data_IF_779229415022
#
_entry.id   IF_779229415022
#
_cell.length_a   1.000
_cell.length_b   1.000
_cell.length_c   1.000
_cell.angle_alpha   90.00
_cell.angle_beta   90.00
_cell.angle_gamma   90.00
#
_symmetry.space_group_name_H-M   'P 1'
#
loop_
_entity.id
_entity.type
_entity.pdbx_description
1 polymer ?
#
# COMPACT_ATOMS: atom_id res chain seq x y z
N UNK A 1 5.89 -13.67 25.55
CA UNK A 1 7.48 -14.01 25.99
C UNK A 1 8.52 -13.09 25.49
N UNK A 2 9.39 -13.10 26.09
CA UNK A 2 10.52 -11.96 25.67
C UNK A 2 11.45 -12.70 24.49
N UNK A 3 11.61 -11.89 23.32
CA UNK A 3 12.17 -12.29 22.05
C UNK A 3 13.61 -12.25 22.62
N UNK A 4 14.35 -13.36 22.43
CA UNK A 4 15.99 -13.53 22.07
C UNK A 4 16.70 -12.30 21.69
N UNK A 5 16.15 -12.00 20.41
CA UNK A 5 16.87 -11.26 19.97
C UNK A 5 16.56 -9.56 20.21
N UNK A 6 15.62 -9.19 21.00
CA UNK A 6 15.20 -8.08 21.34
C UNK A 6 16.01 -7.98 22.60
N UNK A 7 15.69 -8.99 23.56
CA UNK A 7 16.92 -9.15 24.89
C UNK A 7 18.15 -8.96 24.53
N UNK A 8 19.00 -9.15 23.49
CA UNK A 8 19.65 -9.43 23.30
C UNK A 8 20.20 -7.95 22.57
N UNK A 9 19.41 -7.31 21.83
CA UNK A 9 19.87 -5.57 21.57
C UNK A 9 19.87 -4.72 22.94
N UNK A 10 18.52 -4.98 23.60
CA UNK A 10 18.67 -4.03 24.73
C UNK A 10 19.94 -4.46 25.89
N UNK A 11 20.13 -6.01 25.88
CA UNK A 11 21.39 -5.67 26.71
C UNK A 11 22.85 -5.09 26.29
N UNK A 12 23.07 -5.47 25.19
CA UNK A 12 24.57 -4.27 24.10
C UNK A 12 24.22 -3.25 24.61
N UNK A 13 23.43 -2.64 24.13
CA UNK A 13 22.58 -1.08 23.77
C UNK A 13 23.00 -0.13 25.56
N UNK A 14 22.38 -1.16 26.61
CA UNK A 14 22.74 -0.98 28.05
C UNK A 14 24.23 -0.99 28.59
N UNK A 15 24.59 -2.01 27.91
CA UNK A 15 25.73 -2.83 28.78
C UNK A 15 26.90 -2.01 28.18
N UNK A 16 26.85 -1.06 27.19
CA UNK A 16 27.65 -0.09 26.31
C UNK A 16 27.75 0.94 26.88
N UNK A 17 26.33 1.26 27.05
CA UNK A 17 26.03 2.93 27.96
C UNK A 17 26.56 2.92 29.36
N UNK A 18 26.51 1.78 30.08
CA UNK A 18 26.78 1.68 31.94
C UNK A 18 28.19 1.35 31.92
N UNK A 19 28.90 0.77 31.02
CA UNK A 19 30.34 -0.18 30.89
C UNK A 19 30.24 -1.32 31.95
N UNK A 20 29.33 -1.63 32.37
CA UNK A 20 29.03 -2.85 33.02
C UNK A 20 28.04 -3.68 32.48
N UNK A 21 28.35 -4.96 32.71
CA UNK A 21 27.81 -6.27 31.92
C UNK A 21 26.48 -6.48 31.83
N UNK A 22 25.18 -6.41 31.46
CA UNK A 22 23.78 -6.55 31.85
C UNK A 22 23.60 -7.84 31.15
N UNK A 23 22.64 -8.18 31.88
CA UNK A 23 21.91 -9.79 31.08
C UNK A 23 20.71 -10.11 31.45
N UNK A 24 19.58 -9.91 30.66
CA UNK A 24 18.20 -10.25 30.43
C UNK A 24 17.52 -11.64 30.08
N UNK A 25 16.66 -12.31 31.45
CA UNK A 25 16.74 -13.62 31.53
C UNK A 25 14.74 -13.88 31.02
N UNK A 26 14.60 -14.98 30.71
CA UNK A 26 13.24 -15.08 30.93
C UNK A 26 12.71 -15.39 32.35
N UNK A 27 11.24 -15.68 32.24
CA UNK A 27 10.81 -16.16 33.60
C UNK A 27 10.87 -17.54 34.00
N UNK A 28 11.87 -17.95 33.50
CA UNK A 28 12.13 -19.37 33.69
C UNK A 28 13.66 -19.26 34.00
N UNK A 29 14.77 -18.29 34.12
CA UNK A 29 15.73 -17.82 34.42
C UNK A 29 16.86 -17.71 33.74
N UNK A 30 16.49 -18.58 32.42
CA UNK A 30 17.30 -18.35 31.42
C UNK A 30 17.99 -17.60 30.85
N UNK A 31 19.59 -16.81 30.57
CA UNK A 31 19.41 -15.79 29.67
C UNK A 31 19.63 -15.98 28.28
N UNK A 32 18.64 -14.96 27.80
CA UNK A 32 18.41 -14.69 26.97
C UNK A 32 18.81 -13.25 25.58
N UNK A 33 19.45 -12.31 26.45
CA UNK A 33 20.08 -11.52 26.31
C UNK A 33 21.55 -11.37 26.88
N UNK A 34 23.05 -10.78 26.75
CA UNK A 34 23.80 -10.66 27.70
C UNK A 34 25.11 -9.71 26.63
N UNK A 35 25.19 -8.49 27.36
CA UNK A 35 26.41 -7.82 26.95
C UNK A 35 27.95 -9.30 26.51
N UNK A 36 27.96 -10.36 27.57
CA UNK A 36 28.53 -11.36 27.85
C UNK A 36 28.41 -12.99 27.24
N UNK A 37 28.43 -12.15 25.46
CA UNK A 37 28.03 -13.69 25.01
C UNK A 37 27.85 -15.25 25.29
N UNK A 38 29.14 -15.48 25.87
CA UNK A 38 29.01 -17.46 26.95
C UNK A 38 27.81 -17.23 27.29
N UNK A 39 27.38 -16.51 28.12
CA UNK A 39 26.42 -16.44 29.45
C UNK A 39 24.94 -17.03 28.36
N UNK A 40 24.55 -16.34 27.16
CA UNK A 40 23.53 -16.54 26.52
C UNK A 40 22.96 -18.29 26.37
N UNK A 41 21.94 -18.19 26.86
CA UNK A 41 20.93 -19.97 26.73
C UNK A 41 21.91 -20.47 28.43
N UNK A 42 22.55 -19.83 28.70
CA UNK A 42 22.48 -20.70 30.05
C UNK A 42 21.52 -20.08 31.46
N UNK A 43 21.28 -21.30 32.19
CA UNK A 43 20.63 -20.80 33.72
C UNK A 43 21.01 -19.61 34.35
N UNK A 44 20.84 -18.84 34.57
CA UNK A 44 20.68 -18.03 35.77
C UNK A 44 20.15 -18.28 36.90
N UNK A 45 20.60 -18.59 38.23
CA UNK A 45 19.69 -19.04 39.71
C UNK A 45 19.11 -17.99 40.28
N UNK A 46 20.12 -16.81 40.00
CA UNK A 46 19.36 -16.18 41.29
C UNK A 46 17.76 -15.27 40.66
N UNK A 47 18.07 -15.42 39.31
CA UNK A 47 16.47 -14.84 38.40
C UNK A 47 15.59 -15.41 39.32
N UNK A 48 15.65 -17.18 39.23
CA UNK A 48 14.56 -17.99 39.45
C UNK A 48 13.67 -17.26 40.81
N UNK A 49 14.40 -16.86 41.91
CA UNK A 49 14.28 -16.63 43.19
C UNK A 49 13.53 -14.82 42.78
N UNK A 50 14.36 -14.45 42.21
CA UNK A 50 13.84 -12.73 41.34
C UNK A 50 12.53 -12.95 41.17
N UNK A 51 12.18 -13.70 39.83
CA UNK A 51 11.13 -14.05 39.93
C UNK A 51 9.63 -14.61 40.43
N UNK A 52 10.35 -15.40 41.42
CA UNK A 52 9.40 -15.64 42.71
C UNK A 52 8.78 -15.09 43.64
N UNK A 53 9.73 -14.05 43.97
CA UNK A 53 9.44 -13.10 45.13
C UNK A 53 8.97 -11.93 44.69
N UNK A 54 8.97 -11.82 43.31
CA UNK A 54 8.92 -10.65 43.14
C UNK A 54 9.78 -9.13 43.17
N UNK A 55 10.98 -9.33 43.91
CA UNK A 55 12.11 -8.75 44.38
C UNK A 55 13.53 -9.07 44.02
N UNK A 56 14.27 -7.63 44.17
CA UNK A 56 15.71 -7.55 43.57
C UNK A 56 16.36 -8.42 44.56
N UNK A 57 16.89 -8.91 44.24
CA UNK A 57 18.06 -9.41 44.75
C UNK A 57 19.79 -9.03 44.35
N UNK A 58 20.31 -9.32 45.88
CA UNK A 58 22.14 -8.28 45.95
C UNK A 58 22.95 -9.75 45.87
N UNK A 59 24.11 -10.23 45.28
CA UNK A 59 24.57 -10.83 45.10
C UNK A 59 26.69 -10.53 45.34
N UNK A 60 26.64 -10.85 46.31
CA UNK A 60 28.11 -10.70 46.80
C UNK A 60 29.42 -11.26 46.13
N UNK A 61 30.61 -11.79 45.95
CA UNK A 61 31.27 -12.84 45.68
C UNK A 61 31.24 -14.13 45.99
N UNK A 62 30.98 -14.11 47.46
CA UNK A 62 30.53 -15.61 47.87
C UNK A 62 29.36 -15.95 47.99
N UNK A 63 28.08 -15.26 47.84
CA UNK A 63 27.02 -15.68 47.36
C UNK A 63 26.57 -16.27 45.83
N UNK A 64 27.01 -15.61 45.21
CA UNK A 64 27.50 -15.83 43.38
C UNK A 64 27.67 -16.67 43.56
N UNK A 65 29.08 -17.36 43.86
CA UNK A 65 29.94 -18.82 43.74
C UNK A 65 28.58 -20.24 44.11
N UNK A 66 27.99 -19.97 45.06
CA UNK A 66 27.11 -21.06 45.68
C UNK A 66 25.92 -20.71 44.41
N UNK A 67 25.53 -20.13 43.68
CA UNK A 67 24.67 -20.12 42.60
C UNK A 67 25.26 -20.67 40.72
N UNK A 68 24.06 -21.24 40.32
CA UNK A 68 24.84 -21.41 39.12
C UNK A 68 24.48 -20.73 37.82
N UNK A 69 25.33 -20.31 37.28
CA UNK A 69 25.10 -18.98 36.81
C UNK A 69 24.97 -17.50 36.78
N UNK A 70 25.73 -17.74 38.20
CA UNK A 70 25.25 -16.01 39.36
C UNK A 70 26.95 -15.64 39.13
N UNK A 71 26.99 -14.27 38.44
CA UNK A 71 28.36 -13.41 38.75
C UNK A 71 27.71 -12.21 40.11
N UNK A 72 28.73 -11.63 40.83
CA UNK A 72 28.71 -10.80 41.64
C UNK A 72 27.83 -9.20 41.10
N UNK A 73 26.69 -8.90 41.86
CA UNK A 73 25.97 -7.84 41.15
C UNK A 73 24.75 -7.78 41.92
N UNK A 74 23.60 -7.39 40.95
CA UNK A 74 22.37 -7.01 41.30
C UNK A 74 21.44 -7.96 40.38
N UNK A 75 20.23 -8.58 40.64
CA UNK A 75 19.30 -9.03 39.85
C UNK A 75 18.19 -8.35 40.16
N UNK A 76 17.45 -7.63 39.05
CA UNK A 76 15.99 -7.17 39.69
C UNK A 76 14.65 -7.98 38.37
N UNK A 77 13.52 -8.14 39.16
CA UNK A 77 12.43 -7.96 37.81
C UNK A 77 12.04 -7.06 36.88
N UNK A 78 12.23 -7.66 36.14
CA UNK A 78 11.10 -7.06 35.05
C UNK A 78 9.60 -7.23 35.17
N UNK A 79 8.98 -6.00 35.09
CA UNK A 79 7.89 -5.76 35.31
C UNK A 79 7.12 -5.55 33.84
N UNK A 80 6.06 -5.95 33.30
CA UNK A 80 5.14 -5.79 31.93
C UNK A 80 3.73 -5.53 32.42
N UNK A 81 2.92 -4.43 32.75
CA UNK A 81 1.62 -4.92 33.23
C UNK A 81 1.15 -5.25 34.19
N UNK A 82 2.56 -5.42 35.17
CA UNK A 82 2.19 -5.91 36.85
C UNK A 82 2.64 -7.30 36.99
N UNK A 83 2.76 -8.02 36.09
CA UNK A 83 3.78 -9.44 35.53
C UNK A 83 5.02 -9.52 35.26
N UNK A 84 5.96 -10.45 36.68
CA UNK A 84 7.36 -10.56 36.28
C UNK A 84 7.28 -11.34 34.96
N UNK A 85 7.94 -10.78 33.86
CA UNK A 85 8.31 -11.56 32.38
C UNK A 85 9.74 -12.01 32.19
N UNK A 86 10.65 -11.68 33.20
CA UNK A 86 12.12 -11.82 33.17
C UNK A 86 12.53 -10.97 34.41
N UNK A 87 13.85 -10.92 34.44
CA UNK A 87 15.03 -10.61 35.28
C UNK A 87 15.77 -9.69 34.08
N UNK A 88 16.40 -8.49 34.93
CA UNK A 88 17.66 -7.95 34.40
C UNK A 88 18.67 -7.94 36.09
N UNK A 89 20.17 -8.48 35.12
CA UNK A 89 21.04 -8.62 35.79
C UNK A 89 22.23 -7.72 35.42
N UNK A 90 23.04 -6.96 36.89
CA UNK A 90 23.74 -6.51 36.27
C UNK A 90 25.26 -6.42 37.13
N UNK A 91 26.29 -6.99 36.27
CA UNK A 91 27.33 -7.37 37.07
C UNK A 91 28.55 -6.70 37.47
N UNK A 92 28.86 -6.58 38.40
CA UNK A 92 29.41 -5.53 38.84
C UNK A 92 29.86 -5.53 40.79
N UNK A 93 30.69 -5.08 41.25
CA UNK A 93 30.58 -4.69 42.65
C UNK A 93 28.98 -3.90 42.93
N UNK A 94 28.49 -5.15 43.95
CA UNK A 94 26.68 -4.18 44.61
C UNK A 94 26.61 -3.19 45.09
N UNK A 95 27.63 -2.39 45.92
CA UNK A 95 27.67 -1.05 46.04
C UNK A 95 28.05 0.00 44.57
N UNK A 96 28.91 -0.46 43.97
CA UNK A 96 28.70 0.25 42.44
C UNK A 96 27.53 0.47 41.81
N UNK A 97 27.01 -0.73 41.65
CA UNK A 97 25.81 -1.25 40.62
C UNK A 97 24.54 -0.49 41.16
N UNK A 98 24.18 -0.59 42.40
CA UNK A 98 23.29 -0.14 43.31
C UNK A 98 22.29 1.14 42.53
N UNK A 99 23.56 1.88 42.35
CA UNK A 99 22.78 3.55 42.23
C UNK A 99 22.40 2.92 40.57
N UNK A 100 22.70 2.21 39.58
CA UNK A 100 21.81 1.83 38.62
C UNK A 100 21.20 0.87 38.45
N UNK A 101 20.87 0.50 39.36
CA UNK A 101 20.08 -0.77 38.92
C UNK A 101 18.57 -0.09 39.08
N UNK A 102 17.94 0.62 39.48
CA UNK A 102 16.89 0.95 39.19
C UNK A 102 16.38 1.68 37.75
N UNK A 103 17.44 2.07 37.31
CA UNK A 103 17.52 3.34 36.06
C UNK A 103 17.40 2.06 35.00
N UNK A 104 18.36 1.51 34.94
CA UNK A 104 18.18 0.25 34.02
C UNK A 104 17.66 -0.60 34.18
N UNK A 105 16.89 -1.03 34.83
CA UNK A 105 15.37 -1.76 35.39
C UNK A 105 14.26 -1.19 34.46
N UNK A 106 14.34 0.31 34.49
CA UNK A 106 13.44 1.04 34.03
C UNK A 106 13.49 1.52 32.72
N UNK A 107 14.41 1.41 32.35
CA UNK A 107 15.29 1.45 30.72
C UNK A 107 14.97 0.52 30.20
N UNK A 108 14.93 -0.76 31.05
CA UNK A 108 15.06 -2.15 30.02
C UNK A 108 13.05 -2.23 29.62
N UNK A 109 12.92 -1.98 30.85
CA UNK A 109 10.81 -2.35 30.84
C UNK A 109 10.21 -1.10 29.71
N UNK A 110 10.70 -0.23 29.55
CA UNK A 110 10.51 1.06 28.52
C UNK A 110 10.99 0.30 27.11
N UNK A 111 12.09 -0.02 26.99
CA UNK A 111 12.58 -0.84 25.60
C UNK A 111 12.10 -1.78 25.19
N UNK A 112 11.56 -2.62 26.67
CA UNK A 112 10.70 -3.88 25.94
C UNK A 112 9.27 -3.48 25.41
N UNK A 113 8.75 -2.41 25.97
CA UNK A 113 7.42 -1.88 26.23
C UNK A 113 7.25 -1.65 24.58
N UNK A 114 8.35 -0.53 24.05
CA UNK A 114 8.27 0.04 22.72
C UNK A 114 8.31 -0.99 21.63
N UNK A 115 9.22 -2.36 21.88
CA UNK A 115 9.61 -3.05 21.04
C UNK A 115 8.45 -4.03 20.94
N UNK A 116 7.73 -3.91 22.24
CA UNK A 116 6.11 -4.93 21.83
C UNK A 116 5.53 -4.00 21.42
N UNK A 117 4.95 -2.69 21.42
CA UNK A 117 3.96 -1.86 20.81
C UNK A 117 4.89 -2.22 18.97
N UNK A 118 5.62 -1.53 18.45
CA UNK A 118 6.12 -1.70 17.35
C UNK A 118 5.61 -3.13 16.70
N UNK A 119 5.72 -4.49 17.20
CA UNK A 119 5.67 -5.71 16.78
C UNK A 119 4.23 -5.65 16.75
N UNK A 120 3.42 -5.76 17.76
CA UNK A 120 1.77 -5.26 17.57
C UNK A 120 1.27 -4.41 16.43
N UNK A 121 1.77 -3.37 16.19
CA UNK A 121 1.26 -2.67 14.42
C UNK A 121 1.89 -3.04 13.80
N UNK A 122 3.13 -3.86 13.79
CA UNK A 122 3.64 -4.36 12.31
C UNK A 122 2.64 -5.52 11.51
N UNK A 123 2.29 -6.33 13.00
CA UNK A 123 1.34 -7.32 12.95
C UNK A 123 0.20 -6.95 11.92
N UNK A 124 -0.83 -5.84 13.08
CA UNK A 124 -1.89 -5.29 12.59
C UNK A 124 -1.31 -4.84 11.18
N UNK A 125 -0.79 -4.37 10.60
CA UNK A 125 -0.22 -3.81 9.26
C UNK A 125 -0.49 -5.01 8.26
N UNK A 126 0.22 -5.88 8.40
CA UNK A 126 0.33 -7.24 7.52
C UNK A 126 -1.33 -8.15 7.77
N UNK A 127 -1.99 -7.81 9.07
CA UNK A 127 -3.07 -8.19 8.99
C UNK A 127 -4.30 -7.23 8.05
N UNK A 128 -4.25 -5.78 7.74
CA UNK A 128 -4.66 -5.02 7.05
C UNK A 128 -4.12 -5.78 5.56
N UNK A 129 -3.09 -5.67 5.71
CA UNK A 129 -2.58 -5.76 3.86
C UNK A 129 -3.00 -7.12 3.10
N UNK A 130 -3.26 -7.91 4.35
CA UNK A 130 -3.79 -9.74 3.82
C UNK A 130 -5.67 -9.24 3.71
N UNK A 131 -5.69 -8.49 4.73
CA UNK A 131 -7.44 -8.80 4.58
C UNK A 131 -7.61 -7.53 3.22
N UNK A 132 -6.95 -7.15 2.42
CA UNK A 132 -7.22 -6.19 1.62
C UNK A 132 -7.02 -7.02 0.18
N UNK A 133 -5.89 -8.02 0.36
CA UNK A 133 -5.99 -9.47 -0.54
C UNK A 133 -6.93 -10.21 -0.92
N UNK A 134 -7.37 -10.63 0.66
CA UNK A 134 -8.38 -11.49 0.66
C UNK A 134 -9.76 -10.73 0.01
N UNK A 135 -10.44 -9.36 0.57
CA UNK A 135 -11.33 -8.55 -0.82
C UNK A 135 -11.23 -8.56 -1.75
N UNK A 136 -9.54 -8.32 -2.56
CA UNK A 136 -9.35 -8.11 -4.06
C UNK A 136 -9.44 -10.08 -4.31
N UNK A 137 -9.46 -10.90 -3.89
CA UNK A 137 -9.50 -12.03 -4.46
C UNK A 137 -10.60 -13.18 -3.95
N UNK A 138 -11.76 -12.43 -2.97
CA UNK A 138 -12.99 -12.64 -2.97
C UNK A 138 -14.11 -13.18 -4.17
N UNK A 139 -14.75 -14.33 -3.95
CA UNK A 139 -15.22 -14.85 -5.19
C UNK A 139 -17.12 -14.88 -4.48
N UNK A 140 -17.97 -14.57 -5.10
CA UNK A 140 -19.11 -14.38 -4.69
C UNK A 140 -19.26 -15.88 -4.73
N UNK A 141 -19.94 -16.40 -3.76
CA UNK A 141 -20.51 -17.79 -3.60
C UNK A 141 -19.04 -19.02 -2.81
N UNK A 142 -18.48 -18.24 -2.68
CA UNK A 142 -17.53 -19.26 -2.07
C UNK A 142 -17.56 -19.80 -0.62
N UNK A 143 -18.38 -18.87 0.03
CA UNK A 143 -18.57 -19.28 1.05
C UNK A 143 -17.67 -19.15 2.33
N UNK A 144 -16.94 -17.34 2.07
CA UNK A 144 -16.26 -17.00 2.64
C UNK A 144 -16.56 -15.70 3.10
N UNK A 145 -17.63 -15.00 3.17
CA UNK A 145 -18.02 -14.12 2.93
C UNK A 145 -18.69 -13.73 4.93
N UNK A 146 -19.37 -14.43 5.55
CA UNK A 146 -19.04 -14.74 7.33
C UNK A 146 -17.52 -14.52 7.58
N UNK A 147 -16.34 -15.41 7.28
CA UNK A 147 -14.89 -15.54 7.83
C UNK A 147 -14.75 -14.16 7.61
N UNK A 148 -14.80 -13.34 6.17
CA UNK A 148 -14.06 -12.20 5.96
C UNK A 148 -14.52 -11.25 6.92
N UNK A 149 -15.94 -11.28 7.20
CA UNK A 149 -17.12 -10.33 7.78
C UNK A 149 -16.44 -10.37 9.33
N UNK A 150 -15.65 -10.95 10.26
CA UNK A 150 -15.58 -11.45 10.97
C UNK A 150 -13.83 -11.04 11.77
N UNK A 151 -12.95 -11.06 10.53
CA UNK A 151 -11.75 -10.87 10.21
C UNK A 151 -11.66 -9.11 9.92
N UNK A 152 -12.65 -8.73 9.51
CA UNK A 152 -12.45 -7.14 8.90
C UNK A 152 -12.89 -6.67 10.46
N UNK A 153 -14.15 -7.01 11.25
CA UNK A 153 -14.56 -6.42 12.71
C UNK A 153 -13.36 -6.74 13.68
N UNK A 154 -12.65 -7.65 13.56
CA UNK A 154 -11.05 -8.40 14.45
C UNK A 154 -10.17 -6.97 14.11
N UNK A 155 -10.06 -6.28 13.08
CA UNK A 155 -9.29 -5.71 12.12
C UNK A 155 -9.96 -4.05 12.91
N UNK A 156 -10.81 -3.72 13.07
CA UNK A 156 -11.98 -2.65 13.36
C UNK A 156 -11.91 -1.74 11.77
N UNK A 157 -12.60 -2.86 10.93
CA UNK A 157 -12.55 -2.17 9.28
C UNK A 157 -14.41 -3.37 9.28
N UNK A 158 -15.10 -2.06 9.09
CA UNK A 158 -16.69 -2.49 8.70
C UNK A 158 -16.99 -2.87 7.26
N UNK A 159 -16.79 -3.51 7.06
CA UNK A 159 -17.20 -3.92 5.27
C UNK A 159 -18.50 -2.94 4.52
N UNK A 160 -19.73 -2.57 5.45
CA UNK A 160 -20.72 -2.83 5.09
C UNK A 160 -20.89 -1.29 5.32
N UNK A 161 -19.91 -0.37 5.16
CA UNK A 161 -19.90 1.47 4.99
C UNK A 161 -19.53 1.54 3.74
N UNK A 162 -19.93 2.46 2.91
CA UNK A 162 -20.00 3.24 2.00
C UNK A 162 -18.56 3.17 1.68
N UNK A 163 -17.84 3.13 0.62
CA UNK A 163 -16.16 3.37 0.41
C UNK A 163 -15.81 2.88 -1.34
N UNK A 164 -15.03 4.19 -1.71
CA UNK A 164 -14.22 3.67 -3.08
C UNK A 164 -12.78 3.17 -2.79
N UNK A 165 -12.24 2.47 -3.51
CA UNK A 165 -11.09 1.96 -3.42
C UNK A 165 -9.73 3.23 -3.97
N UNK A 166 -9.11 3.68 -3.65
CA UNK A 166 -7.74 4.00 -4.04
C UNK A 166 -6.42 3.44 -4.15
N UNK A 167 -5.62 3.17 -5.31
CA UNK A 167 -4.47 2.64 -5.78
C UNK A 167 -3.97 3.75 -6.15
N UNK A 168 -2.78 4.07 -5.02
CA UNK A 168 -1.74 5.24 -5.65
C UNK A 168 -0.86 5.01 -6.03
N UNK A 169 0.20 4.74 -7.06
CA UNK A 169 1.62 4.50 -7.23
C UNK A 169 2.68 5.59 -7.78
N UNK A 170 3.68 5.70 -7.65
CA UNK A 170 4.76 6.25 -7.50
C UNK A 170 5.29 6.11 -8.82
N UNK A 171 6.17 6.98 -9.52
CA UNK A 171 7.04 6.52 -10.24
C UNK A 171 8.41 6.01 -10.05
N UNK A 172 8.81 5.03 -10.35
CA UNK A 172 9.96 4.27 -10.23
C UNK A 172 11.34 4.87 -10.66
N UNK A 173 11.14 5.46 -11.89
CA UNK A 173 12.23 5.57 -13.17
C UNK A 173 13.08 7.38 -12.38
N UNK A 174 12.03 8.12 -11.98
CA UNK A 174 12.28 9.38 -11.26
C UNK A 174 13.45 9.28 -10.15
N UNK A 175 12.87 8.24 -9.58
CA UNK A 175 13.88 7.75 -8.39
C UNK A 175 15.13 7.37 -8.46
N UNK A 176 15.53 6.56 -10.11
CA UNK A 176 17.45 6.31 -10.16
C UNK A 176 17.80 7.63 -10.45
N UNK A 177 19.14 8.32 -9.58
CA UNK A 177 19.58 8.84 -9.95
C UNK A 177 21.16 8.37 -10.72
N UNK A 178 21.46 9.14 -11.68
CA UNK A 178 22.21 8.25 -12.57
C UNK A 178 23.94 7.60 -11.91
N UNK A 179 23.92 7.78 -11.13
CA UNK A 179 24.80 6.70 -9.76
C UNK A 179 25.01 5.91 -9.38
N UNK A 180 23.88 4.98 -8.93
CA UNK A 180 23.89 4.21 -8.32
C UNK A 180 23.63 2.81 -8.31
N UNK A 181 24.51 1.83 -8.37
CA UNK A 181 24.85 0.45 -8.65
C UNK A 181 23.65 -0.45 -7.99
N UNK A 182 23.28 -1.54 -8.17
CA UNK A 182 22.34 -2.62 -7.70
C UNK A 182 22.95 -3.47 -6.39
N UNK A 183 21.93 -2.40 -5.73
CA UNK A 183 22.96 -3.30 -4.21
C UNK A 183 22.02 -3.61 -2.91
N UNK A 184 21.82 -3.89 -1.86
CA UNK A 184 20.99 -4.26 -0.69
C UNK A 184 20.53 -2.46 0.04
N UNK A 185 21.23 -1.94 -0.48
CA UNK A 185 20.95 0.17 0.27
C UNK A 185 19.51 0.13 -0.77
N UNK A 186 19.14 -0.70 -1.57
CA UNK A 186 17.95 0.07 -2.53
C UNK A 186 16.70 -0.66 -1.93
N UNK A 187 16.98 -0.98 -1.27
CA UNK A 187 15.65 -2.26 -0.62
C UNK A 187 15.29 -1.43 0.48
N UNK A 188 16.27 -1.32 1.46
CA UNK A 188 16.23 -0.38 2.62
C UNK A 188 15.37 1.24 2.19
N UNK A 189 15.98 1.74 1.02
CA UNK A 189 15.97 3.25 0.90
C UNK A 189 14.14 2.84 0.24
N UNK A 190 13.53 1.81 -0.57
CA UNK A 190 12.21 1.22 -0.94
C UNK A 190 11.58 1.28 0.00
N UNK A 191 11.75 0.35 1.17
CA UNK A 191 10.97 0.20 2.21
C UNK A 191 10.70 1.45 2.87
N UNK A 192 11.65 2.05 3.27
CA UNK A 192 11.30 3.56 4.06
C UNK A 192 10.38 4.44 2.97
N UNK A 193 10.37 4.37 1.66
CA UNK A 193 9.78 5.32 1.31
C UNK A 193 8.32 4.94 0.85
N UNK A 194 8.02 3.34 0.66
CA UNK A 194 6.25 3.16 0.90
C UNK A 194 6.21 3.12 2.21
N UNK A 195 6.63 3.02 3.48
CA UNK A 195 6.26 3.38 4.99
C UNK A 195 5.93 4.97 4.75
N UNK A 196 6.48 5.88 3.81
CA UNK A 196 6.97 7.59 4.10
C UNK A 196 4.82 7.61 3.83
N UNK A 197 4.94 7.31 1.68
CA UNK A 197 3.56 7.25 1.08
C UNK A 197 2.48 6.96 1.93
N UNK A 198 2.31 5.33 2.71
CA UNK A 198 1.58 5.00 3.49
C UNK A 198 1.29 5.93 4.40
N UNK A 199 1.90 6.73 5.29
CA UNK A 199 2.23 7.59 6.53
C UNK A 199 0.95 9.23 5.62
N UNK A 200 1.92 9.46 4.47
CA UNK A 200 0.96 10.68 3.89
C UNK A 200 -0.52 10.44 3.24
N UNK A 201 -0.69 9.02 2.90
CA UNK A 201 -1.94 8.64 2.66
C UNK A 201 -2.77 8.54 4.00
N UNK A 202 -2.34 8.26 5.04
CA UNK A 202 -2.95 8.29 6.01
C UNK A 202 -3.32 9.66 6.80
N UNK A 203 -2.51 10.63 6.60
CA UNK A 203 -2.56 12.16 6.81
C UNK A 203 -4.04 12.70 5.80
N UNK A 204 -4.16 12.21 4.91
CA UNK A 204 -5.47 12.69 3.95
C UNK A 204 -6.79 11.83 4.09
N UNK A 205 -6.39 10.54 4.14
CA UNK A 205 -7.64 9.15 4.60
C UNK A 205 -7.59 9.06 5.58
N UNK A 206 -7.90 10.25 6.73
CA UNK A 206 -8.15 9.73 7.76
C UNK A 206 -9.51 9.35 8.95
N UNK A 207 -10.23 9.25 8.08
CA UNK A 207 -11.36 9.10 8.59
C UNK A 207 -11.62 7.61 9.00
N UNK A 208 -11.87 7.86 10.89
CA UNK A 208 -11.53 5.86 11.35
C UNK A 208 -12.30 5.07 10.80
N UNK A 209 -12.78 5.38 9.47
CA UNK A 209 -13.33 4.16 8.72
C UNK A 209 -12.77 3.89 7.35
N UNK A 210 -11.59 4.81 7.31
CA UNK A 210 -11.03 4.67 6.47
C UNK A 210 -9.60 3.21 6.85
N UNK A 211 -9.45 2.82 5.56
CA UNK A 211 -8.11 1.49 5.41
C UNK A 211 -7.48 2.13 4.95
N UNK A 212 -5.86 2.35 5.02
CA UNK A 212 -4.81 2.33 4.61
C UNK A 212 -3.46 1.37 4.45
N UNK A 213 -3.25 0.83 3.71
CA UNK A 213 -2.44 -0.09 3.77
C UNK A 213 -1.13 -0.33 2.55
N UNK A 214 -0.36 -1.03 2.36
CA UNK A 214 0.74 -1.33 1.18
C UNK A 214 0.05 -2.32 0.10
N UNK A 215 0.10 -1.88 -0.79
CA UNK A 215 -0.10 -2.92 -1.74
C UNK A 215 0.75 -3.55 -2.77
N UNK A 216 2.25 -3.79 -2.78
CA UNK A 216 3.24 -4.11 -3.00
C UNK A 216 4.20 -2.83 -3.09
N UNK A 217 5.39 -2.77 -3.55
CA UNK A 217 6.54 -2.15 -4.06
C UNK A 217 5.86 -0.83 -4.73
N UNK A 218 5.96 0.63 -3.63
CA UNK A 218 5.61 1.84 -4.40
C UNK A 218 4.19 1.87 -4.56
N UNK A 219 3.37 1.12 -4.02
CA UNK A 219 1.89 1.81 -3.96
C UNK A 219 1.26 1.49 -2.79
N UNK A 220 0.23 1.62 -3.04
CA UNK A 220 -0.50 1.84 -1.48
C UNK A 220 -2.16 1.92 -1.98
N UNK A 221 -2.83 0.74 -1.18
CA UNK A 221 -4.27 0.93 -1.08
C UNK A 221 -4.84 1.80 -0.29
N UNK A 222 -6.33 2.74 -0.80
CA UNK A 222 -6.55 3.07 0.48
C UNK A 222 -8.33 2.33 -0.04
N UNK A 223 -9.15 1.94 1.50
CA UNK A 223 -10.48 1.67 0.82
C UNK A 223 -11.30 3.72 2.16
N UNK A 224 -11.38 4.57 0.93
CA UNK A 224 -11.59 5.32 1.20
C UNK A 224 -13.51 5.56 1.85
N UNK A 225 -13.74 6.03 2.77
CA UNK A 225 -14.91 6.29 3.23
C UNK A 225 -15.93 7.23 2.98
N UNK A 226 -16.98 7.09 2.24
CA UNK A 226 -17.49 8.04 1.33
C UNK A 226 -18.64 8.24 2.05
N UNK A 227 -18.23 10.39 2.37
CA UNK A 227 -19.50 10.82 2.74
C UNK A 227 -20.69 11.19 2.26
N UNK A 228 -21.65 10.33 2.57
CA UNK A 228 -23.28 11.01 1.99
C UNK A 228 -23.35 11.99 2.37
N UNK A 229 -23.08 13.37 1.72
CA UNK A 229 -23.82 15.15 2.57
C UNK A 229 -25.21 14.64 3.05
N UNK A 230 -25.68 14.82 4.49
CA UNK A 230 -26.37 15.09 4.92
C UNK A 230 -26.84 16.27 5.05
N UNK A 231 -27.51 17.03 3.71
CA UNK A 231 -27.97 18.01 3.99
C UNK A 231 -27.69 19.11 2.79
N UNK A 232 -28.52 19.92 2.76
CA UNK A 232 -28.15 20.99 1.52
C UNK A 232 -27.69 22.22 2.09
N UNK A 233 -25.94 22.11 1.77
CA UNK A 233 -25.03 22.41 2.15
C UNK A 233 -23.56 22.55 2.44
N UNK A 234 -23.24 20.69 2.48
CA UNK A 234 -22.04 20.76 3.30
C UNK A 234 -21.36 19.78 1.76
N UNK A 235 -20.13 20.77 1.12
CA UNK A 235 -19.45 19.87 0.44
C UNK A 235 -18.69 19.25 1.12
N UNK A 236 -18.60 17.87 1.02
CA UNK A 236 -18.03 16.92 1.91
C UNK A 236 -16.95 16.73 0.29
N UNK A 237 -15.38 16.80 0.74
CA UNK A 237 -14.60 16.57 -0.05
C UNK A 237 -14.48 15.08 -0.69
N UNK A 238 -14.69 15.32 -1.82
CA UNK A 238 -14.91 13.93 -2.79
C UNK A 238 -13.76 13.01 -2.34
N UNK A 239 -13.95 12.20 -2.58
CA UNK A 239 -12.68 10.59 -2.42
C UNK A 239 -11.25 10.81 -3.68
N UNK A 240 -11.87 11.37 -5.25
CA UNK A 240 -11.23 12.32 -5.35
C UNK A 240 -10.60 13.40 -5.58
N UNK A 241 -11.14 14.42 -5.13
CA UNK A 241 -10.60 15.20 -4.52
C UNK A 241 -9.25 15.35 -3.29
N UNK A 242 -9.78 14.72 -2.29
CA UNK A 242 -8.51 13.53 -1.36
C UNK A 242 -7.48 13.19 -2.05
N UNK A 243 -7.82 12.15 -3.15
CA UNK A 243 -6.58 11.51 -4.39
C UNK A 243 -5.80 12.80 -4.64
N UNK A 244 -6.39 13.69 -5.36
CA UNK A 244 -5.89 15.00 -6.00
C UNK A 244 -5.15 15.83 -5.03
N UNK A 245 -5.38 16.22 -3.58
CA UNK A 245 -4.49 16.62 -2.50
C UNK A 245 -3.59 15.60 -2.15
N UNK A 246 -3.64 14.13 -2.19
CA UNK A 246 -2.27 13.31 -1.74
C UNK A 246 -1.44 13.34 -2.66
N UNK A 247 -2.20 13.38 -3.92
CA UNK A 247 -1.19 13.47 -5.18
C UNK A 247 -0.24 14.74 -5.22
N UNK A 248 -0.41 15.69 -4.84
CA UNK A 248 -0.09 17.31 -4.54
C UNK A 248 1.14 17.17 -3.66
N UNK A 249 0.57 16.83 -2.52
CA UNK A 249 1.46 16.70 -1.54
C UNK A 249 2.92 15.43 -1.38
N UNK A 250 2.82 14.20 -2.21
CA UNK A 250 3.68 13.41 -2.57
C UNK A 250 4.70 13.68 -3.69
N UNK A 251 4.44 14.83 -4.83
CA UNK A 251 5.19 15.46 -5.34
C UNK A 251 5.76 16.59 -5.04
N UNK A 252 5.44 17.20 -3.93
CA UNK A 252 5.79 18.52 -3.75
C UNK A 252 6.79 17.94 -2.09
N UNK A 253 6.05 16.56 -1.87
CA UNK A 253 7.57 16.08 -0.56
C UNK A 253 8.16 15.37 -1.19
N UNK A 254 8.21 14.35 -1.95
CA UNK A 254 9.21 13.35 -2.43
C UNK A 254 9.66 13.89 -3.75
N UNK A 255 9.49 14.57 -4.25
CA UNK A 255 10.38 15.27 -5.64
C UNK A 255 9.83 14.12 -6.65
N UNK A 256 8.69 13.51 -6.43
CA UNK A 256 8.56 12.39 -7.55
C UNK A 256 7.00 12.57 -8.41
N UNK A 257 6.68 12.18 -9.72
CA UNK A 257 4.85 11.78 -9.56
C UNK A 257 4.40 10.97 -9.03
N UNK A 258 3.64 10.88 -8.79
CA UNK A 258 2.39 9.88 -8.15
C UNK A 258 1.41 9.55 -9.45
N UNK A 259 0.51 8.38 -9.12
CA UNK A 259 -0.85 8.25 -9.57
C UNK A 259 -1.80 7.91 -9.37
N UNK A 260 -3.00 8.05 -9.23
CA UNK A 260 -4.37 7.82 -8.23
C UNK A 260 -5.12 6.47 -9.16
N UNK A 261 -5.55 5.52 -9.15
CA UNK A 261 -6.91 5.47 -9.80
C UNK A 261 -7.64 5.07 -8.75
N UNK A 262 -9.07 5.71 -8.70
CA UNK A 262 -10.84 5.39 -8.33
C UNK A 262 -11.56 4.86 -8.28
N UNK A 263 -11.92 3.64 -7.50
CA UNK A 263 -12.81 2.90 -8.02
C UNK A 263 -14.16 3.35 -7.56
N UNK A 264 -15.15 2.44 -8.00
CA UNK A 264 -16.26 2.90 -7.96
C UNK A 264 -17.08 2.95 -6.28
N UNK A 265 -18.22 3.08 -5.79
CA UNK A 265 -18.50 3.36 -4.64
C UNK A 265 -19.25 2.00 -4.09
N UNK A 266 -18.80 1.54 -3.16
CA UNK A 266 -18.79 0.09 -2.43
C UNK A 266 -19.71 0.26 -1.55
N UNK A 267 -20.49 -0.64 -1.47
CA UNK A 267 -21.48 -1.03 0.02
C UNK A 267 -21.70 -2.36 0.90
N UNK A 268 -20.62 -3.21 0.23
CA UNK A 268 -20.91 -4.70 0.60
C UNK A 268 -19.51 -5.09 -0.38
N UNK A 269 -19.43 -6.41 0.16
CA UNK A 269 -17.65 -7.40 -0.05
C UNK A 269 -17.58 -7.38 -1.07
N UNK A 270 -18.80 -8.05 -2.65
CA UNK A 270 -18.71 -7.85 -3.26
C UNK A 270 -18.35 -6.70 -4.02
N UNK A 271 -19.03 -5.22 -4.01
CA UNK A 271 -18.39 -4.26 -4.48
C UNK A 271 -17.20 -3.59 -3.61
N UNK A 272 -16.94 -3.97 -2.70
CA UNK A 272 -15.21 -3.93 -2.40
C UNK A 272 -14.73 -4.33 -3.26
N UNK A 273 -14.73 -5.55 -3.75
CA UNK A 273 -13.42 -6.01 -4.40
C UNK A 273 -14.14 -5.54 -5.91
N UNK A 274 -14.68 -5.49 -6.60
CA UNK A 274 -14.85 -4.78 -8.08
C UNK A 274 -14.61 -3.13 -8.00
N UNK A 275 -14.79 -2.44 -6.68
CA UNK A 275 -14.37 -0.84 -6.38
C UNK A 275 -12.46 -0.98 -6.37
N UNK A 276 -12.07 -2.44 -5.83
CA UNK A 276 -10.53 -2.50 -6.14
C UNK A 276 -10.09 -2.58 -7.39
N UNK A 277 -10.82 -3.87 -8.10
CA UNK A 277 -10.25 -3.62 -9.16
C UNK A 277 -10.32 -2.93 -10.21
N UNK A 278 -11.91 -2.12 -10.25
CA UNK A 278 -12.06 -0.79 -10.81
C UNK A 278 -10.73 0.03 -10.83
N UNK A 279 -10.22 0.69 -9.80
CA UNK A 279 -9.56 1.59 -9.33
C UNK A 279 -8.57 1.09 -10.07
N UNK A 280 -7.78 -0.26 -9.90
CA UNK A 280 -6.70 -0.63 -10.92
C UNK A 280 -6.28 -0.59 -12.30
N UNK A 281 -7.73 -0.88 -12.51
CA UNK A 281 -8.01 -0.95 -14.06
C UNK A 281 -7.72 0.49 -14.88
N UNK A 282 -8.53 1.52 -13.85
CA UNK A 282 -8.39 3.05 -14.02
C UNK A 282 -7.06 3.50 -14.17
N UNK A 283 -6.14 2.82 -13.09
CA UNK A 283 -4.86 3.34 -13.00
C UNK A 283 -4.01 2.64 -14.22
N UNK A 284 -3.66 2.15 -14.63
CA UNK A 284 -2.99 1.14 -15.83
C UNK A 284 -3.88 1.55 -17.12
N UNK A 285 -5.01 1.72 -17.29
CA UNK A 285 -5.84 2.33 -18.59
C UNK A 285 -5.77 3.74 -18.62
N UNK A 286 -5.40 4.38 -17.61
CA UNK A 286 -5.46 5.53 -17.48
C UNK A 286 -4.19 6.53 -18.02
N UNK A 287 -3.28 5.63 -17.29
CA UNK A 287 -1.47 5.96 -17.65
C UNK A 287 -1.21 5.85 -18.97
N UNK A 288 -1.60 4.73 -19.40
CA UNK A 288 -1.40 4.47 -20.91
C UNK A 288 -2.25 5.11 -21.82
N UNK A 289 -3.49 6.05 -21.50
CA UNK A 289 -4.57 6.78 -22.70
C UNK A 289 -4.35 8.05 -22.16
N UNK A 290 -4.06 8.50 -21.14
CA UNK A 290 -3.86 9.60 -20.70
C UNK A 290 -2.84 10.53 -20.01
N UNK A 291 -1.97 9.99 -20.42
CA UNK A 291 -0.56 10.41 -19.84
C UNK A 291 -0.38 11.23 -18.88
N UNK A 292 -1.18 12.47 -19.25
CA UNK A 292 -1.09 13.51 -19.11
C UNK A 292 -1.67 13.84 -17.31
N UNK A 293 -2.70 13.41 -16.96
CA UNK A 293 -2.80 13.29 -15.74
C UNK A 293 -2.72 12.52 -15.29
N UNK A 294 -2.96 12.71 -13.49
CA UNK A 294 -2.41 11.77 -12.09
C UNK A 294 -3.67 11.61 -11.92
N UNK A 295 -4.64 11.84 -12.18
CA UNK A 295 -5.82 11.06 -11.56
C UNK A 295 -6.75 10.33 -12.45
N UNK A 296 -7.53 9.42 -12.22
CA UNK A 296 -8.30 8.16 -12.90
C UNK A 296 -9.36 7.91 -11.98
N UNK A 297 -10.60 8.24 -13.09
CA UNK A 297 -11.42 7.59 -12.07
C UNK A 297 -12.52 6.26 -12.65
N UNK A 298 -12.72 5.21 -12.75
CA UNK A 298 -13.22 4.28 -13.36
C UNK A 298 -14.54 4.74 -14.09
N UNK A 299 -15.44 5.38 -13.93
CA UNK A 299 -16.50 5.71 -14.47
C UNK A 299 -15.73 6.30 -15.87
N UNK A 300 -15.06 7.18 -15.92
CA UNK A 300 -14.03 7.45 -16.78
C UNK A 300 -13.57 6.66 -17.99
N UNK A 301 -13.19 5.15 -17.79
CA UNK A 301 -12.71 4.50 -18.43
C UNK A 301 -13.39 3.01 -18.58
N UNK A 302 -14.93 3.16 -18.10
CA UNK A 302 -16.06 2.44 -18.09
C UNK A 302 -15.84 1.33 -19.72
N UNK A 303 -15.82 2.15 -20.75
CA UNK A 303 -16.06 1.10 -22.30
C UNK A 303 -14.77 0.90 -21.80
N UNK A 304 -13.65 1.10 -21.87
CA UNK A 304 -12.42 1.01 -21.98
C UNK A 304 -12.34 -0.43 -20.96
N UNK A 305 -12.54 -0.25 -20.12
CA UNK A 305 -12.60 -1.66 -19.00
C UNK A 305 -13.16 -3.01 -19.32
N UNK A 306 -14.37 -2.54 -20.14
CA UNK A 306 -15.32 -3.50 -20.66
C UNK A 306 -14.68 -3.80 -22.37
N UNK A 307 -13.68 -2.76 -22.83
CA UNK A 307 -12.73 -3.72 -24.31
C UNK A 307 -11.76 -4.38 -23.50
N UNK A 308 -11.19 -4.19 -22.93
CA UNK A 308 -9.88 -4.83 -21.92
C UNK A 308 -10.27 -5.81 -21.55
N UNK A 309 -11.22 -6.34 -21.28
CA UNK A 309 -12.09 -7.48 -20.52
C UNK A 309 -12.56 -8.24 -21.96
N UNK A 310 -12.16 -7.64 -23.13
CA UNK A 310 -12.40 -9.10 -24.51
C UNK A 310 -11.21 -9.05 -24.75
N UNK A 311 -10.88 -10.89 -25.28
CA UNK A 311 -9.96 -11.76 -25.13
C UNK A 311 -8.90 -10.77 -26.29
N UNK A 312 -7.89 -10.64 -26.46
CA UNK A 312 -6.84 -10.11 -27.44
C UNK A 312 -6.96 -10.60 -28.75
N UNK A 313 -7.07 -11.70 -29.01
CA UNK A 313 -7.41 -12.43 -30.36
C UNK A 313 -8.78 -11.82 -30.94
N UNK A 314 -9.99 -11.95 -30.13
CA UNK A 314 -11.30 -10.71 -30.51
C UNK A 314 -11.42 -9.83 -30.80
N UNK A 315 -10.16 -9.32 -29.89
CA UNK A 315 -10.06 -7.60 -30.29
C UNK A 315 -9.61 -7.87 -31.47
N UNK A 316 -8.22 -7.93 -32.01
CA UNK A 316 -8.08 -7.85 -33.29
C UNK A 316 -8.67 -8.17 -34.10
N UNK A 317 -9.52 -9.59 -34.50
CA UNK A 317 -10.51 -9.74 -34.93
C UNK A 317 -11.79 -8.72 -35.44
N UNK A 318 -12.10 -8.14 -34.52
CA UNK A 318 -12.58 -7.05 -34.38
C UNK A 318 -12.58 -5.41 -35.15
N UNK A 319 -10.87 -5.20 -34.56
CA UNK A 319 -10.52 -4.13 -34.86
C UNK A 319 -10.39 -4.41 -36.69
N UNK A 320 -9.35 -5.19 -37.03
CA UNK A 320 -8.79 -5.73 -38.79
C UNK A 320 -9.81 -5.89 -39.40
N UNK A 321 -11.40 -6.50 -38.82
CA UNK A 321 -12.53 -6.80 -40.07
C UNK A 321 -13.01 -5.25 -40.19
N UNK A 322 -12.84 -4.03 -39.42
CA UNK A 322 -13.56 -2.71 -39.74
C UNK A 322 -12.35 -1.43 -39.78
N UNK A 323 -11.07 -1.92 -39.59
CA UNK A 323 -10.20 -0.71 -39.68
C UNK A 323 -8.97 -1.19 -40.93
N UNK A 324 -8.35 -2.59 -41.46
CA UNK A 324 -7.70 -2.77 -42.26
C UNK A 324 -7.57 -1.57 -43.32
N UNK A 325 -8.67 -1.45 -44.74
CA UNK A 325 -9.02 -0.73 -45.39
C UNK A 325 -8.60 0.70 -44.85
N UNK A 326 -9.16 1.36 -43.73
CA UNK A 326 -9.13 2.91 -43.20
C UNK A 326 -7.46 2.70 -42.77
N UNK A 327 -6.76 1.76 -42.44
CA UNK A 327 -5.28 1.95 -41.63
C UNK A 327 -4.46 1.56 -42.94
N UNK A 328 -4.57 1.42 -43.89
CA UNK A 328 -3.74 1.11 -44.95
C UNK A 328 -3.85 2.12 -45.81
N UNK A 329 -4.62 3.22 -45.30
CA UNK A 329 -4.88 4.53 -45.97
C UNK A 329 -3.61 5.81 -45.66
N UNK A 330 -3.62 6.73 -46.13
CA UNK A 330 -2.31 7.49 -45.69
C UNK A 330 -2.86 8.56 -45.05
N UNK A 331 -3.95 9.14 -44.99
CA UNK A 331 -4.21 9.72 -43.83
C UNK A 331 -5.23 9.47 -42.90
N UNK A 332 -4.43 7.87 -42.04
CA UNK A 332 -5.66 6.88 -41.18
C UNK A 332 -5.40 8.04 -40.39
N UNK A 333 -4.02 8.75 -39.72
CA UNK A 333 -4.32 9.07 -38.42
C UNK A 333 -5.52 10.42 -38.43
N UNK A 334 -5.76 11.16 -39.20
CA UNK A 334 -6.69 12.12 -39.99
C UNK A 334 -7.98 11.37 -39.65
N UNK A 335 -8.63 10.25 -39.95
CA UNK A 335 -9.58 9.65 -40.55
C UNK A 335 -9.88 9.11 -39.09
N UNK A 336 -8.97 8.81 -38.32
CA UNK A 336 -9.20 7.84 -36.91
C UNK A 336 -9.27 9.31 -36.03
N UNK A 337 -8.49 10.13 -36.17
CA UNK A 337 -9.46 11.03 -35.11
C UNK A 337 -10.96 11.91 -35.49
N UNK A 338 -10.95 11.69 -36.71
CA UNK A 338 -12.75 11.85 -37.01
C UNK A 338 -13.95 11.03 -36.52
N UNK A 339 -13.18 9.82 -36.84
CA UNK A 339 -14.66 8.67 -36.50
C UNK A 339 -14.53 9.07 -34.81
N UNK A 340 -13.35 9.22 -34.45
CA UNK A 340 -13.32 9.34 -32.65
C UNK A 340 -14.30 11.32 -32.54
N UNK A 341 -14.07 11.77 -32.68
CA UNK A 341 -14.57 13.09 -32.70
C UNK A 341 -16.05 12.69 -32.73
N UNK A 342 -16.18 12.28 -34.11
CA UNK A 342 -17.89 12.23 -34.51
C UNK A 342 -18.45 11.68 -33.71
N UNK A 343 -18.38 10.62 -32.90
CA UNK A 343 -19.32 10.01 -32.22
C UNK A 343 -19.01 10.65 -30.88
N UNK A 344 -18.24 10.69 -29.87
CA UNK A 344 -17.73 11.83 -29.24
C UNK A 344 -18.76 13.22 -28.99
N UNK A 345 -18.64 13.80 -30.13
CA UNK A 345 -19.84 15.06 -29.95
C UNK A 345 -21.00 14.91 -30.59
N UNK A 346 -21.69 13.64 -30.21
CA UNK A 346 -22.84 13.21 -30.60
C UNK A 346 -23.14 13.15 -32.19
N UNK A 347 -22.09 12.69 -33.15
CA UNK A 347 -23.24 12.45 -34.25
C UNK A 347 -23.31 14.24 -35.20
N UNK A 348 -22.71 15.51 -34.60
CA UNK A 348 -23.19 16.63 -34.83
C UNK A 348 -22.26 17.25 -35.97
N UNK A 349 -22.66 17.28 -36.70
CA UNK A 349 -21.57 18.64 -37.76
C UNK A 349 -20.70 19.36 -37.17
N UNK A 350 -21.91 20.68 -36.72
CA UNK A 350 -21.35 21.24 -35.88
C UNK A 350 -20.00 21.59 -34.84
N UNK A 351 -20.55 20.93 -34.30
CA UNK A 351 -19.90 20.16 -32.62
C UNK A 351 -18.27 19.69 -32.89
N UNK A 352 -18.97 18.39 -33.81
CA UNK A 352 -17.01 18.02 -34.17
C UNK A 352 -16.49 19.06 -35.11
N UNK A 353 -17.04 19.63 -36.34
CA UNK A 353 -16.20 20.29 -36.73
C UNK A 353 -15.19 21.70 -36.19
N UNK A 354 -16.15 22.15 -35.15
CA UNK A 354 -15.29 22.92 -34.16
C UNK A 354 -14.45 22.38 -33.41
N UNK A 355 -14.76 21.02 -32.85
CA UNK A 355 -13.70 20.07 -31.90
C UNK A 355 -12.65 19.90 -33.21
N UNK A 356 -12.65 19.94 -34.05
CA UNK A 356 -11.62 19.48 -34.83
C UNK A 356 -10.59 20.36 -35.80
N UNK A 357 -11.11 21.97 -35.07
CA UNK A 357 -10.74 22.87 -35.49
C UNK A 357 -10.72 23.16 -37.49
N UNK A 358 -11.63 22.29 -37.90
CA UNK A 358 -11.92 22.34 -39.54
C UNK A 358 -13.57 22.83 -40.08
N UNK A 359 -13.55 23.22 -41.39
CA UNK A 359 -14.28 23.70 -41.67
C UNK A 359 -15.30 22.44 -41.94
N UNK A 360 -16.49 22.63 -41.61
CA UNK A 360 -17.87 21.77 -42.41
C UNK A 360 -17.36 20.72 -43.53
N UNK A 361 -17.45 21.63 -44.42
CA UNK A 361 -17.03 20.72 -46.04
C UNK A 361 -16.24 20.02 -45.26
N UNK A 362 -14.91 19.94 -45.51
CA UNK A 362 -13.83 19.44 -44.58
C UNK A 362 -14.33 17.92 -43.97
N UNK A 363 -15.18 18.17 -43.17
CA UNK A 363 -15.40 17.10 -42.17
C UNK A 363 -16.12 16.25 -43.25
N UNK A 364 -16.98 16.78 -43.96
CA UNK A 364 -18.34 15.75 -44.89
C UNK A 364 -17.53 15.21 -45.63
N UNK A 365 -16.43 16.04 -46.40
CA UNK A 365 -15.66 15.12 -46.93
C UNK A 365 -14.74 14.12 -46.68
N UNK A 366 -14.10 14.43 -45.20
CA UNK A 366 -14.05 13.00 -44.29
C UNK A 366 -14.94 11.97 -44.21
N UNK A 367 -15.95 12.39 -43.78
CA UNK A 367 -16.99 11.80 -42.93
C UNK A 367 -17.47 10.33 -44.63
N UNK A 368 -17.76 11.13 -45.50
CA UNK A 368 -17.91 10.37 -47.20
C UNK A 368 -17.06 9.54 -47.38
N UNK A 369 -15.47 9.75 -47.52
CA UNK A 369 -14.44 8.76 -47.39
C UNK A 369 -14.31 7.85 -46.51
N UNK A 370 -14.42 7.79 -45.10
CA UNK A 370 -14.91 6.98 -44.19
C UNK A 370 -15.37 5.66 -45.01
N UNK A 371 -16.59 6.21 -45.22
CA UNK A 371 -18.28 5.64 -45.82
C UNK A 371 -17.73 5.15 -46.64
N UNK A 372 -17.20 5.35 -47.57
CA UNK A 372 -16.61 4.77 -49.22
C UNK A 372 -15.70 3.90 -48.51
N UNK A 373 -14.30 4.30 -47.83
CA UNK A 373 -12.82 2.95 -47.57
C UNK A 373 -13.97 2.06 -46.80
N UNK A 374 -14.56 2.28 -45.58
CA UNK A 374 -15.40 1.04 -44.53
C UNK A 374 -16.53 0.26 -45.35
N UNK A 375 -17.22 0.85 -47.03
CA UNK A 375 -17.99 -0.04 -47.12
C UNK A 375 -19.44 0.20 -46.25
N UNK A 376 -19.57 1.50 -45.64
CA UNK A 376 -20.85 1.50 -45.04
C UNK A 376 -20.60 3.11 -44.57
N UNK A 377 -21.81 3.79 -44.15
CA UNK A 377 -21.90 5.09 -44.07
C UNK A 377 -21.56 5.28 -42.75
N UNK A 378 -20.91 6.08 -42.10
CA UNK A 378 -20.88 6.48 -40.65
C UNK A 378 -21.82 7.01 -40.25
N UNK A 379 -22.20 7.94 -41.18
CA UNK A 379 -23.38 8.89 -40.36
C UNK A 379 -24.49 7.84 -40.04
N UNK A 380 -24.64 6.41 -39.95
CA UNK A 380 -25.28 5.11 -39.37
C UNK A 380 -24.93 5.37 -38.29
N UNK A 381 -25.57 5.65 -37.27
CA UNK A 381 -25.51 5.71 -35.72
C UNK A 381 -24.64 3.83 -35.40
N UNK A 382 -25.48 3.02 -35.58
CA UNK A 382 -24.85 1.53 -35.55
C UNK A 382 -23.12 1.39 -36.08
N UNK A 383 -23.21 2.08 -37.25
CA UNK A 383 -21.72 2.17 -38.14
C UNK A 383 -20.82 2.85 -37.51
N UNK A 384 -21.04 4.48 -37.11
CA UNK A 384 -20.24 5.00 -36.45
C UNK A 384 -19.76 3.96 -34.75
N UNK A 385 -20.68 3.69 -34.27
CA UNK A 385 -20.03 2.84 -32.59
C UNK A 385 -19.56 2.25 -33.45
N UNK A 386 -19.43 1.37 -34.17
CA UNK A 386 -18.69 -0.06 -34.48
C UNK A 386 -16.98 0.69 -35.00
N UNK A 387 -17.10 1.69 -35.64
CA UNK A 387 -15.83 2.01 -36.05
C UNK A 387 -15.03 2.65 -34.91
N UNK A 388 -16.24 3.43 -34.26
CA UNK A 388 -15.38 4.04 -33.09
C UNK A 388 -14.67 3.28 -32.20
N UNK A 389 -15.63 1.93 -31.87
CA UNK A 389 -14.93 1.11 -30.70
C UNK A 389 -13.73 0.17 -31.51
N UNK A 390 -13.48 0.07 -32.18
CA UNK A 390 -12.52 -0.74 -33.26
C UNK A 390 -11.96 0.52 -33.34
N UNK A 391 -11.81 1.74 -33.08
CA UNK A 391 -10.25 2.80 -33.00
C UNK A 391 -9.97 3.14 -31.80
N UNK A 392 -10.94 2.52 -30.75
CA UNK A 392 -10.76 2.57 -28.96
C UNK A 392 -10.19 0.63 -29.15
N UNK A 393 -10.23 -0.21 -29.56
CA UNK A 393 -9.14 -1.66 -29.44
C UNK A 393 -7.77 -0.90 -30.51
N UNK A 394 -8.11 -0.16 -30.98
CA UNK A 394 -6.35 -0.07 -32.20
C UNK A 394 -5.27 0.82 -31.01
N UNK A 395 -6.02 1.74 -30.07
CA UNK A 395 -5.57 2.50 -29.03
C UNK A 395 -4.98 1.25 -27.72
N UNK A 396 -5.89 0.62 -27.72
CA UNK A 396 -5.49 -0.28 -26.50
C UNK A 396 -4.71 -1.45 -26.93
N UNK A 397 -4.50 -1.64 -28.22
CA UNK A 397 -3.71 -2.54 -28.67
C UNK A 397 -2.15 -2.34 -28.88
N UNK A 398 -2.06 -0.61 -29.19
CA UNK A 398 -0.68 -0.07 -29.38
C UNK A 398 0.37 -0.54 -28.32
N UNK A 399 1.46 -1.20 -28.90
CA UNK A 399 2.15 -1.27 -28.48
C UNK A 399 3.40 0.29 -27.87
N UNK A 400 3.39 1.08 -28.56
CA UNK A 400 3.57 1.60 -28.28
C UNK A 400 3.34 2.97 -26.83
N UNK A 401 1.91 2.23 -26.71
CA UNK A 401 1.66 3.19 -25.04
C UNK A 401 1.34 2.20 -24.07
N UNK A 402 2.44 1.24 -24.19
CA UNK A 402 2.69 0.13 -22.99
C UNK A 402 3.97 1.07 -22.35
N UNK A 403 3.47 1.46 -21.01
CA UNK A 403 4.23 1.91 -20.02
C UNK A 403 5.33 0.90 -19.35
N UNK A 404 6.32 0.06 -19.24
CA UNK A 404 7.28 -0.75 -18.90
C UNK A 404 5.97 -0.99 -17.44
N UNK A 405 6.15 -2.42 -17.17
CA UNK A 405 5.49 -2.87 -15.94
C UNK A 405 7.16 -2.91 -15.08
N UNK A 406 7.61 -1.95 -14.14
CA UNK A 406 7.93 -1.61 -13.39
C UNK A 406 7.89 -3.15 -12.05
#
# INVERSE_FOLDING_TARGET
MLSPAVAQEIADTITSAIGHNVLITDDAGRVIGSGDPSRVGTLHEASLEVVRRRAGAWHDAAAARRLAGVKPGMTLPLLLDQDVVGTVGITGDPETVRSFGEIVRRQTEILLRQTMLLRLDLLRERALEQLVQDIAGYEPDSGDDEWLHLRAEELGFAIDVARSAVIIAIDHASLRGPDRSPGHAVDIDRQSRTSHLVRAARDVFNAPQDLVTEAGADTVTVFAHVSVPRGRGGTAASVADASRHLLAEIERRFDTRAWAGVGSTAHDLAGLRRSYHDAWTALRLGRRLAPERALYRADDFRVWSLLAGVGPRQRRQYRDGLLAGLQAHRSWPELRRTIVAWVEHGLRLTDTAQALRIHRNTLLYRLERISVIAGRSIRTPRHAVALYLACLLDELDDPSNDVPHA
#
